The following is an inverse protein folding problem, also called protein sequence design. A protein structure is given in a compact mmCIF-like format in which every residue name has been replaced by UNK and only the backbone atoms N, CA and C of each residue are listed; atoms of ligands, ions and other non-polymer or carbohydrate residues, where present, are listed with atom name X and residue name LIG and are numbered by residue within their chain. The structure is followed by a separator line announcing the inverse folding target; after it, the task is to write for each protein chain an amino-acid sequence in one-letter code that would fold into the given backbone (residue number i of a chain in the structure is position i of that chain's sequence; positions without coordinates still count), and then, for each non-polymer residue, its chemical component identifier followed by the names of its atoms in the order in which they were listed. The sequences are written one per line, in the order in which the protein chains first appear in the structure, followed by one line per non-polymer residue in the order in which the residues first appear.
data_IF_104229783186
#
_entry.id   IF_104229783186
#
_cell.length_a   1.000
_cell.length_b   1.000
_cell.length_c   1.000
_cell.angle_alpha   90.00
_cell.angle_beta   90.00
_cell.angle_gamma   90.00
#
_symmetry.space_group_name_H-M   'P 1'
#
loop_
_entity.id
_entity.type
_entity.pdbx_description
1 polymer ?
#
# COMPACT_ATOMS: atom_id res chain seq x y z
N UNK A 1 -15.30 -2.66 -18.08
CA UNK A 1 -14.53 -2.83 -16.90
C UNK A 1 -13.98 -1.78 -16.55
N UNK A 2 -14.61 -1.44 -15.51
CA UNK A 2 -13.50 0.54 -15.33
C UNK A 2 -12.79 0.47 -14.26
N UNK A 3 -11.97 0.97 -13.78
CA UNK A 3 -11.01 1.36 -12.42
C UNK A 3 -10.95 3.03 -12.29
N UNK A 4 -10.22 2.90 -10.75
CA UNK A 4 -9.70 4.32 -10.64
C UNK A 4 -8.86 3.90 -9.94
N UNK A 5 -7.86 4.45 -9.96
CA UNK A 5 -6.33 4.73 -9.18
C UNK A 5 -6.58 6.05 -9.01
N UNK A 6 -5.81 5.92 -7.33
CA UNK A 6 -5.44 7.36 -7.13
C UNK A 6 -4.14 7.33 -6.17
N UNK A 7 -3.71 8.40 -6.83
CA UNK A 7 -2.28 8.40 -6.42
C UNK A 7 -1.84 9.39 -5.70
N UNK A 8 -0.97 8.71 -4.28
CA UNK A 8 -0.63 9.07 -3.07
C UNK A 8 0.97 9.58 -3.15
N UNK A 9 1.42 10.05 -3.06
CA UNK A 9 2.68 10.56 -3.61
C UNK A 9 3.85 11.04 -1.98
N UNK A 10 3.59 10.14 -1.21
CA UNK A 10 4.04 10.47 0.53
C UNK A 10 4.62 9.40 1.01
N UNK A 11 5.36 9.66 1.48
CA UNK A 11 6.14 8.33 1.95
C UNK A 11 6.85 8.97 3.54
N UNK A 12 6.66 8.08 4.53
CA UNK A 12 7.30 8.99 5.91
C UNK A 12 8.87 8.89 5.67
N UNK A 13 9.34 8.02 5.11
CA UNK A 13 10.98 7.84 4.89
C UNK A 13 11.15 7.58 3.37
N UNK A 14 12.29 7.96 3.22
CA UNK A 14 12.89 7.48 1.81
C UNK A 14 13.93 6.41 1.61
N UNK A 15 13.24 5.30 1.00
CA UNK A 15 14.18 3.86 1.12
C UNK A 15 14.91 4.04 -0.32
N UNK A 16 16.01 3.13 -0.06
CA UNK A 16 17.66 3.60 -0.64
C UNK A 16 17.44 3.19 -1.98
N UNK A 17 16.62 2.15 -2.02
CA UNK A 17 16.29 1.78 -3.63
C UNK A 17 15.28 2.51 -4.16
N UNK A 18 14.28 3.35 -3.64
CA UNK A 18 13.01 3.57 -4.55
C UNK A 18 13.46 4.89 -5.45
N UNK A 19 13.10 4.74 -6.74
CA UNK A 19 13.19 5.77 -7.78
C UNK A 19 12.06 6.26 -8.09
N UNK A 20 11.02 5.92 -7.30
CA UNK A 20 9.71 7.01 -7.72
C UNK A 20 9.39 8.06 -7.37
N UNK A 21 8.40 8.75 -8.00
CA UNK A 21 7.76 9.94 -7.32
C UNK A 21 6.97 10.14 -6.36
N UNK A 22 8.12 10.28 -4.86
CA UNK A 22 7.15 10.53 -3.85
C UNK A 22 7.95 11.90 -2.97
N UNK A 23 7.47 12.32 -2.02
CA UNK A 23 7.45 13.10 -1.01
C UNK A 23 8.06 12.90 0.34
N UNK A 24 8.70 12.92 1.47
CA UNK A 24 8.63 12.78 2.88
C UNK A 24 7.93 14.36 3.43
N UNK A 25 7.71 15.07 2.68
CA UNK A 25 7.69 16.25 3.29
C UNK A 25 5.54 16.23 2.82
N UNK A 26 4.89 16.35 4.33
CA UNK A 26 3.72 16.01 4.49
C UNK A 26 2.48 17.35 4.33
N UNK A 27 3.21 18.36 4.41
CA UNK A 27 2.67 19.85 4.32
C UNK A 27 1.68 19.89 3.12
N UNK A 28 1.79 19.12 1.67
CA UNK A 28 1.13 19.40 0.58
C UNK A 28 0.04 18.46 0.87
N UNK A 29 0.01 17.01 1.96
CA UNK A 29 -1.14 16.27 1.51
C UNK A 29 -2.40 16.56 1.91
N UNK A 30 -2.70 17.72 3.04
CA UNK A 30 -4.50 17.68 3.22
C UNK A 30 -4.43 18.28 1.67
N UNK A 31 -3.97 19.31 1.18
CA UNK A 31 -4.31 20.17 0.02
C UNK A 31 -4.03 19.28 -1.49
N UNK A 32 -3.07 17.95 -1.43
CA UNK A 32 -3.46 16.99 -2.46
C UNK A 32 -4.75 16.67 -2.46
N UNK A 33 -5.63 15.74 -1.17
CA UNK A 33 -6.63 15.23 -0.94
C UNK A 33 -7.89 16.08 -1.54
N UNK A 34 -7.56 17.18 -1.29
CA UNK A 34 -8.69 18.36 -1.66
C UNK A 34 -8.89 18.23 -2.86
N UNK A 35 -7.38 18.18 -3.97
CA UNK A 35 -7.11 18.33 -5.30
C UNK A 35 -8.15 16.84 -5.81
N UNK A 36 -7.43 15.55 -5.24
CA UNK A 36 -8.36 14.30 -5.66
C UNK A 36 -9.67 14.74 -6.12
N UNK A 37 -10.37 15.13 -4.70
CA UNK A 37 -11.63 15.31 -4.70
C UNK A 37 -12.16 15.68 -5.14
N UNK A 38 -11.89 17.36 -6.05
CA UNK A 38 -12.29 18.45 -6.95
C UNK A 38 -11.84 17.96 -8.35
N UNK A 39 -10.57 16.79 -8.56
CA UNK A 39 -10.65 16.47 -9.79
C UNK A 39 -11.78 15.28 -9.83
N UNK A 40 -12.24 14.52 -8.72
CA UNK A 40 -13.19 13.36 -9.18
C UNK A 40 -14.63 14.00 -9.45
N UNK A 41 -14.67 15.55 -8.91
CA UNK A 41 -16.18 16.23 -9.39
C UNK A 41 -15.60 16.47 -10.54
N UNK A 42 -14.64 17.17 -11.62
CA UNK A 42 -14.54 17.66 -12.88
C UNK A 42 -14.89 16.47 -13.30
N UNK A 43 -14.14 15.06 -13.16
CA UNK A 43 -14.20 13.82 -14.27
C UNK A 43 -15.57 13.04 -13.85
N UNK A 44 -16.30 13.59 -13.12
CA UNK A 44 -17.68 12.77 -12.74
C UNK A 44 -18.21 11.87 -14.17
N UNK A 45 -18.27 12.60 -15.47
CA UNK A 45 -18.24 12.34 -16.14
C UNK A 45 -17.91 11.46 -17.21
N UNK A 46 -16.48 11.14 -17.14
CA UNK A 46 -15.21 10.65 -17.98
C UNK A 46 -16.03 8.75 -18.10
N UNK A 47 -16.77 8.47 -16.62
CA UNK A 47 -16.62 6.74 -17.10
C UNK A 47 -18.08 6.82 -16.82
N UNK A 48 -18.94 7.69 -17.23
CA UNK A 48 -20.40 8.05 -17.16
C UNK A 48 -21.11 6.60 -17.29
N UNK A 49 -20.93 5.67 -17.96
CA UNK A 49 -21.54 4.42 -18.48
C UNK A 49 -20.88 2.97 -17.83
N UNK A 50 -19.64 3.49 -16.95
CA UNK A 50 -19.08 2.26 -16.60
C UNK A 50 -19.49 2.08 -15.08
N UNK A 51 -19.45 0.77 -15.01
CA UNK A 51 -19.65 0.23 -13.87
C UNK A 51 -17.91 0.30 -13.03
N UNK A 52 -17.82 0.91 -11.63
CA UNK A 52 -16.36 0.70 -11.16
C UNK A 52 -16.27 -0.59 -10.80
N UNK A 53 -15.49 -1.58 -11.10
CA UNK A 53 -15.01 -2.36 -10.48
C UNK A 53 -14.10 -2.50 -9.03
N UNK A 54 -12.86 -1.58 -9.90
CA UNK A 54 -11.89 -1.48 -8.61
C UNK A 54 -11.44 0.04 -8.00
N UNK A 55 -11.04 0.25 -6.98
CA UNK A 55 -10.23 1.27 -6.50
C UNK A 55 -9.29 1.19 -6.10
N UNK A 56 -7.91 1.75 -6.55
CA UNK A 56 -6.60 1.16 -6.18
C UNK A 56 -5.67 2.47 -5.39
N UNK A 57 -5.80 2.29 -4.26
CA UNK A 57 -4.78 3.35 -3.91
C UNK A 57 -3.27 3.10 -3.55
N UNK A 58 -2.64 4.16 -4.55
CA UNK A 58 -1.03 3.34 -4.81
C UNK A 58 -0.27 4.96 -4.97
N UNK A 59 0.93 4.73 -5.36
CA UNK A 59 2.33 5.68 -5.77
C UNK A 59 3.46 5.83 -4.38
N UNK A 60 3.04 6.39 -3.38
CA UNK A 60 3.87 6.32 -1.98
C UNK A 60 3.77 5.28 -0.82
N UNK A 61 3.03 5.75 -0.34
CA UNK A 61 2.75 5.14 0.73
C UNK A 61 1.12 5.51 1.29
N UNK A 62 -0.39 5.15 0.66
CA UNK A 62 -1.61 5.68 0.77
C UNK A 62 -1.85 5.28 2.39
N UNK A 63 -1.42 4.31 3.28
CA UNK A 63 -1.36 4.59 4.06
C UNK A 63 -0.99 5.53 5.10
N UNK A 64 -0.30 6.26 4.85
CA UNK A 64 -0.45 7.36 5.69
C UNK A 64 -1.19 8.51 5.72
N UNK A 65 -2.69 7.94 4.80
CA UNK A 65 -3.93 8.84 4.92
C UNK A 65 -4.42 8.37 5.79
N UNK A 66 -4.99 9.99 6.85
CA UNK A 66 -5.97 9.88 8.14
C UNK A 66 -7.17 9.24 7.23
N UNK A 67 -7.72 8.78 8.66
CA UNK A 67 -9.23 8.03 7.98
C UNK A 67 -9.77 8.78 7.50
N UNK A 68 -10.10 9.93 8.21
CA UNK A 68 -11.26 11.04 7.09
C UNK A 68 -10.70 11.48 5.89
N UNK A 69 -9.00 11.47 5.84
CA UNK A 69 -9.09 11.96 4.42
C UNK A 69 -8.70 10.60 3.23
N UNK A 70 -8.90 9.62 3.57
CA UNK A 70 -9.48 8.48 2.75
C UNK A 70 -11.46 8.07 2.56
N UNK A 71 -11.71 8.46 4.00
CA UNK A 71 -13.45 8.38 3.71
C UNK A 71 -13.56 10.00 2.84
N UNK A 72 -12.84 10.76 2.37
CA UNK A 72 -13.94 11.87 1.88
C UNK A 72 -13.39 11.62 0.45
N UNK A 73 -11.93 11.15 -0.05
CA UNK A 73 -11.61 9.98 -1.13
C UNK A 73 -12.73 9.35 -1.38
N UNK A 74 -12.87 8.27 -0.81
CA UNK A 74 -14.15 7.49 -1.07
C UNK A 74 -15.46 8.30 -1.46
N UNK A 75 -15.65 8.95 -0.56
CA UNK A 75 -17.39 9.48 -0.73
C UNK A 75 -17.34 10.11 -1.64
N UNK A 76 -16.27 11.41 -2.36
CA UNK A 76 -16.35 11.26 -3.33
C UNK A 76 -16.03 10.33 -5.17
N UNK A 77 -15.82 9.76 -4.48
CA UNK A 77 -15.78 8.34 -6.01
C UNK A 77 -17.03 7.82 -5.82
N UNK A 78 -18.09 7.48 -4.34
CA UNK A 78 -18.74 6.54 -4.59
C UNK A 78 -20.43 8.01 -4.98
N UNK A 79 -20.08 9.50 -4.43
CA UNK A 79 -20.66 10.34 -5.09
C UNK A 79 -20.93 10.77 -7.03
N UNK A 80 -19.29 10.57 -7.40
CA UNK A 80 -19.34 11.00 -8.92
C UNK A 80 -19.87 9.59 -9.86
N UNK A 81 -19.42 8.54 -9.64
CA UNK A 81 -19.37 7.37 -10.17
C UNK A 81 -20.21 6.23 -9.73
N UNK A 82 -20.68 5.25 -10.33
CA UNK A 82 -21.20 4.01 -9.79
C UNK A 82 -20.61 2.88 -10.07
N UNK A 83 -20.42 2.84 -8.14
CA UNK A 83 -19.28 1.40 -8.04
C UNK A 83 -19.99 0.50 -7.67
N UNK A 84 -19.40 -0.60 -8.48
CA UNK A 84 -20.05 -2.09 -7.98
C UNK A 84 -20.18 -2.24 -6.39
N UNK A 85 -21.13 -2.84 -6.26
CA UNK A 85 -21.40 -3.02 -4.69
C UNK A 85 -19.90 -3.75 -3.98
N UNK A 86 -19.88 -4.81 -5.05
CA UNK A 86 -18.21 -6.16 -5.14
C UNK A 86 -17.42 -5.46 -5.46
N UNK A 87 -17.03 -4.07 -5.20
CA UNK A 87 -15.91 -3.63 -6.16
C UNK A 87 -14.97 -3.50 -5.00
N UNK A 88 -13.19 -4.23 -5.68
CA UNK A 88 -11.65 -4.00 -5.16
C UNK A 88 -11.61 -2.74 -4.44
N UNK A 89 -11.77 -2.56 -3.38
CA UNK A 89 -10.98 -1.40 -3.16
C UNK A 89 -9.58 -1.90 -2.07
N UNK A 90 -8.55 -1.78 -3.27
CA UNK A 90 -7.07 -1.87 -2.29
C UNK A 90 -6.30 -0.63 -2.12
N UNK A 91 -5.70 -1.08 -1.06
CA UNK A 91 -4.78 0.03 -0.14
C UNK A 91 -3.16 -0.44 -0.28
N UNK A 92 -1.94 0.67 -0.56
CA UNK A 92 -0.95 0.01 -0.35
C UNK A 92 -0.61 0.31 1.03
N UNK A 93 0.05 -0.03 1.83
CA UNK A 93 0.46 0.11 2.84
C UNK A 93 1.99 -0.42 3.23
N UNK A 94 2.98 0.24 4.45
CA UNK A 94 3.63 0.35 5.13
C UNK A 94 3.32 -0.81 6.63
N UNK A 95 4.26 -1.93 6.89
CA UNK A 95 3.84 -2.20 7.92
C UNK A 95 3.66 -1.22 9.24
N UNK A 96 4.88 -0.33 9.35
CA UNK A 96 4.32 0.29 10.38
C UNK A 96 2.97 1.10 10.47
N UNK A 97 2.39 1.23 9.38
CA UNK A 97 1.22 2.29 9.47
C UNK A 97 -0.39 1.02 9.94
N UNK A 98 0.23 -0.04 9.75
CA UNK A 98 -1.01 -1.34 10.13
C UNK A 98 -0.99 -1.32 11.59
N UNK A 99 -1.21 0.06 12.85
CA UNK A 99 -1.49 -0.97 13.87
C UNK A 99 -3.41 -1.42 13.59
N UNK A 100 -3.69 -2.05 15.14
CA UNK A 100 -4.92 -2.79 14.92
C UNK A 100 -5.99 -1.96 14.76
N UNK A 101 -5.41 -0.45 15.28
CA UNK A 101 -6.80 0.02 15.35
C UNK A 101 -6.78 0.89 13.88
N UNK A 102 -6.04 1.09 13.19
CA UNK A 102 -5.87 1.66 11.61
C UNK A 102 -6.43 0.23 10.47
N UNK A 103 -5.78 -0.61 11.21
CA UNK A 103 -6.83 -1.90 10.31
C UNK A 103 -8.32 -1.94 10.32
N UNK A 104 -8.71 -1.83 11.38
CA UNK A 104 -10.26 -1.79 11.68
C UNK A 104 -10.53 -0.32 10.97
N UNK A 105 -10.56 0.64 11.16
CA UNK A 105 -11.16 2.19 10.28
C UNK A 105 -10.20 1.89 8.67
N UNK A 106 -9.63 1.10 8.56
CA UNK A 106 -9.19 0.65 6.87
C UNK A 106 -10.61 -0.16 6.23
N UNK A 107 -11.36 -1.30 7.30
CA UNK A 107 -11.92 -1.71 7.00
C UNK A 107 -13.34 -1.21 7.24
N UNK A 108 -13.44 -0.71 7.88
CA UNK A 108 -14.86 -0.02 8.07
C UNK A 108 -15.34 1.50 6.99
N UNK A 109 -13.92 1.86 6.36
CA UNK A 109 -14.33 2.67 5.18
C UNK A 109 -14.00 2.05 3.98
N UNK A 110 -14.26 0.90 4.07
CA UNK A 110 -14.62 -0.38 2.69
C UNK A 110 -13.61 -0.90 2.23
N UNK A 111 -12.73 -0.17 2.62
CA UNK A 111 -10.95 -1.30 2.35
C UNK A 111 -11.20 -2.82 2.34
N UNK A 112 -11.18 -3.74 1.32
CA UNK A 112 -11.20 -5.18 1.18
C UNK A 112 -10.09 -5.89 0.57
N UNK A 113 -8.51 -5.03 0.39
CA UNK A 113 -7.90 -5.80 -0.21
C UNK A 113 -6.33 -5.13 0.25
N UNK A 114 -5.31 -5.31 0.74
CA UNK A 114 -3.71 -4.38 1.28
C UNK A 114 -2.84 -4.82 0.41
N UNK A 115 -2.12 -4.27 0.01
CA UNK A 115 -1.15 -4.70 -0.53
C UNK A 115 0.21 -4.37 0.54
N UNK A 116 1.20 -5.04 0.79
CA UNK A 116 2.32 -4.32 2.16
C UNK A 116 3.31 -4.67 1.42
N UNK A 117 4.17 -3.65 1.61
CA UNK A 117 5.21 -3.26 1.27
C UNK A 117 6.50 -3.99 2.22
N UNK A 118 6.80 -5.01 2.88
CA UNK A 118 7.24 -5.87 3.21
C UNK A 118 8.60 -6.09 3.62
N UNK A 119 9.00 -6.16 1.97
CA UNK A 119 10.35 -6.51 1.41
C UNK A 119 11.19 -7.56 1.83
N UNK A 120 10.95 -7.80 2.97
CA UNK A 120 11.98 -8.66 4.11
C UNK A 120 11.79 -8.51 4.99
N UNK A 121 11.21 -9.84 5.82
CA UNK A 121 11.43 -10.91 7.32
C UNK A 121 12.62 -10.70 8.07
N UNK A 122 13.53 -10.16 7.55
CA UNK A 122 14.88 -9.90 8.17
C UNK A 122 15.37 -8.31 8.54
N UNK A 123 15.69 -7.73 9.53
CA UNK A 123 15.69 -6.57 9.71
C UNK A 123 17.30 -5.85 9.70
N UNK A 124 18.17 -6.96 8.91
CA UNK A 124 19.60 -6.78 7.83
C UNK A 124 19.08 -6.18 7.26
N UNK A 125 18.12 -6.64 6.36
CA UNK A 125 17.70 -6.65 4.99
C UNK A 125 16.98 -5.31 4.55
N UNK A 126 16.08 -4.84 5.67
CA UNK A 126 15.35 -3.76 6.66
C UNK A 126 16.09 -2.37 6.69
N UNK A 127 16.79 -2.69 7.29
CA UNK A 127 17.97 -1.66 7.84
C UNK A 127 19.09 -0.74 6.69
N UNK A 128 19.12 -2.26 5.64
CA UNK A 128 20.35 -1.52 4.52
C UNK A 128 19.07 -0.84 3.36
N UNK A 129 18.04 -1.40 3.56
CA UNK A 129 17.01 -0.93 2.32
C UNK A 129 16.15 0.32 3.04
N UNK A 130 16.95 1.16 4.23
CA UNK A 130 15.99 2.16 5.07
C UNK A 130 15.01 2.07 5.17
N UNK A 131 13.66 0.85 5.67
CA UNK A 131 12.73 0.81 5.37
C UNK A 131 12.09 0.90 7.17
N UNK A 132 10.75 1.51 7.53
CA UNK A 132 10.67 2.59 8.37
C UNK A 132 10.14 1.30 9.32
N UNK A 133 9.82 0.15 9.17
CA UNK A 133 9.40 -1.13 9.53
C UNK A 133 10.73 -1.71 10.46
N UNK A 134 10.49 -3.10 10.90
CA UNK A 134 11.12 -4.52 11.21
C UNK A 134 10.29 -4.94 11.23
N UNK A 135 11.31 -6.58 11.10
CA UNK A 135 10.74 -7.68 10.96
C UNK A 135 9.62 -7.92 11.91
N UNK A 136 8.96 -7.87 13.00
CA UNK A 136 8.19 -8.06 14.08
C UNK A 136 7.24 -7.47 13.85
N UNK A 137 7.18 -6.09 13.23
CA UNK A 137 5.47 -5.26 12.63
C UNK A 137 5.44 -5.79 11.14
N UNK A 138 6.42 -6.51 10.56
CA UNK A 138 5.90 -6.95 8.87
C UNK A 138 5.60 -8.39 9.36
N UNK A 139 4.73 -9.53 10.53
CA UNK A 139 4.83 -9.76 10.96
C UNK A 139 3.48 -10.07 11.76
N UNK A 140 3.23 -8.92 12.61
CA UNK A 140 2.32 -8.39 13.45
C UNK A 140 0.87 -8.17 12.27
N UNK A 141 1.72 -7.06 11.30
CA UNK A 141 0.35 -6.77 10.85
C UNK A 141 -0.19 -7.43 9.72
N UNK A 142 0.26 -8.41 9.54
CA UNK A 142 -0.59 -9.41 8.13
C UNK A 142 -1.56 -10.70 9.31
N UNK A 143 -0.52 -10.86 10.58
CA UNK A 143 -1.74 -11.79 11.33
C UNK A 143 -2.88 -10.84 11.93
N UNK A 144 -2.64 -9.50 12.35
CA UNK A 144 -3.56 -8.96 12.92
C UNK A 144 -4.91 -8.18 11.38
N UNK A 145 -4.91 -7.93 10.28
CA UNK A 145 -4.86 -7.98 8.98
C UNK A 145 -6.35 -9.60 8.66
N UNK A 146 -5.51 -10.46 8.94
CA UNK A 146 -5.89 -12.01 8.92
C UNK A 146 -7.12 -11.53 10.18
N UNK A 147 -6.42 -11.75 11.47
CA UNK A 147 -7.78 -11.79 12.66
C UNK A 147 -8.91 -10.71 12.77
N UNK A 148 -8.52 -9.52 11.86
CA UNK A 148 -9.83 -8.77 11.44
C UNK A 148 -10.50 -9.04 10.43
N UNK A 149 -10.00 -9.89 9.67
CA UNK A 149 -11.00 -10.31 8.09
C UNK A 149 -10.43 -9.96 7.01
N UNK A 150 -9.54 -9.03 6.83
CA UNK A 150 -8.24 -8.46 5.70
C UNK A 150 -7.39 -9.62 5.16
N UNK A 151 -8.21 -10.57 4.67
CA UNK A 151 -7.52 -12.05 4.05
C UNK A 151 -7.17 -11.56 2.64
N UNK A 152 -7.68 -10.71 2.12
CA UNK A 152 -6.89 -10.63 0.28
C UNK A 152 -6.05 -9.63 0.88
N UNK A 153 -5.14 -10.19 0.42
CA UNK A 153 -3.58 -9.45 1.27
C UNK A 153 -2.38 -9.68 0.04
N UNK A 154 -2.28 -8.98 -0.19
CA UNK A 154 -0.48 -9.07 -1.36
C UNK A 154 0.72 -8.64 -0.24
N UNK A 155 1.73 -9.43 -0.79
CA UNK A 155 2.86 -8.75 -0.32
C UNK A 155 4.15 -8.74 -1.05
N UNK A 156 4.81 -7.66 -0.94
CA UNK A 156 5.72 -7.34 -2.01
C UNK A 156 7.23 -8.15 -1.30
N UNK A 157 8.18 -8.60 -1.82
CA UNK A 157 9.20 -8.42 -1.80
C UNK A 157 10.61 -8.58 -2.75
N UNK A 158 12.09 -8.43 -1.85
CA UNK A 158 12.68 -7.60 -2.80
C UNK A 158 13.69 -8.59 -2.11
N UNK A 159 14.19 -9.10 -3.96
CA UNK A 159 15.60 -10.26 -3.52
C UNK A 159 17.08 -9.37 -3.91
N UNK A 160 18.30 -10.29 -3.87
CA UNK A 160 19.13 -9.75 -4.57
C UNK A 160 19.91 -8.60 -4.01
N UNK A 161 19.67 -7.67 -2.61
CA UNK A 161 20.29 -7.38 -1.62
C UNK A 161 21.22 -7.67 -1.38
N UNK A 162 22.62 -6.73 -0.86
CA UNK A 162 23.94 -7.38 -0.88
C UNK A 162 23.85 -8.14 0.82
N UNK A 163 22.53 -7.78 1.35
CA UNK A 163 22.62 -8.63 2.81
C UNK A 163 21.69 -9.78 2.85
N UNK A 164 21.30 -10.28 1.94
CA UNK A 164 20.35 -11.39 1.48
C UNK A 164 21.31 -12.58 1.06
N UNK A 165 20.99 -13.66 1.29
CA UNK A 165 21.92 -14.88 0.84
C UNK A 165 20.51 -15.77 0.29
N UNK A 166 20.83 -16.76 -0.36
CA UNK A 166 20.26 -17.30 -0.96
C UNK A 166 19.00 -17.80 0.38
N UNK A 167 19.95 -18.85 1.42
CA UNK A 167 18.92 -19.03 2.33
C UNK A 167 18.31 -18.21 3.40
N UNK A 168 18.62 -16.82 3.34
CA UNK A 168 17.68 -15.25 3.62
C UNK A 168 16.51 -15.49 2.86
N UNK A 169 16.58 -15.23 1.56
CA UNK A 169 15.45 -15.81 0.60
C UNK A 169 14.58 -16.72 0.78
N UNK A 170 15.11 -17.81 0.34
CA UNK A 170 14.18 -18.87 1.09
C UNK A 170 13.50 -19.10 2.37
N UNK A 171 13.80 -18.37 3.03
CA UNK A 171 12.98 -18.35 4.63
C UNK A 171 12.36 -16.72 4.31
N UNK A 172 12.59 -16.46 3.32
CA UNK A 172 11.44 -14.94 3.60
C UNK A 172 10.43 -15.55 2.58
N UNK A 173 10.46 -16.46 1.37
CA UNK A 173 8.96 -17.31 1.11
C UNK A 173 8.68 -18.04 2.19
N UNK A 174 9.95 -18.89 3.03
CA UNK A 174 8.96 -20.32 3.88
C UNK A 174 7.91 -19.29 4.91
N UNK A 175 8.33 -17.94 5.38
CA UNK A 175 7.72 -17.07 6.45
C UNK A 175 6.26 -16.48 5.70
N UNK A 176 6.58 -16.05 4.01
CA UNK A 176 5.27 -15.55 3.94
C UNK A 176 4.35 -17.14 3.36
N UNK A 177 5.10 -18.57 3.27
CA UNK A 177 3.93 -19.65 2.92
C UNK A 177 3.37 -19.70 4.34
N UNK A 178 3.95 -19.42 5.58
CA UNK A 178 3.59 -20.09 6.60
C UNK A 178 2.42 -18.79 7.73
N UNK A 179 2.13 -17.54 6.79
CA UNK A 179 1.42 -16.63 6.73
C UNK A 179 -0.11 -16.86 6.08
N UNK A 180 -0.12 -17.97 5.21
CA UNK A 180 -1.21 -18.21 4.71
C UNK A 180 -1.64 -17.26 3.56
N UNK A 181 -0.71 -16.33 3.28
CA UNK A 181 -0.95 -15.29 1.92
C UNK A 181 -1.31 -15.51 1.15
N UNK A 182 -2.24 -15.20 0.37
CA UNK A 182 -2.67 -15.44 -1.23
C UNK A 182 -2.02 -14.92 -2.22
N UNK A 183 -1.24 -13.95 -2.08
CA UNK A 183 -0.60 -13.08 -3.23
C UNK A 183 0.91 -12.64 -3.03
N UNK A 184 2.04 -12.95 -3.96
CA UNK A 184 3.06 -12.21 -3.53
C UNK A 184 3.37 -11.60 -4.87
N UNK A 185 4.04 -10.58 -4.32
CA UNK A 185 5.24 -9.76 -5.47
C UNK A 185 6.42 -9.73 -5.15
N UNK A 186 7.76 -10.32 -5.97
CA UNK A 186 9.09 -10.53 -6.05
C UNK A 186 9.45 -9.42 -6.79
N UNK A 187 10.56 -8.65 -6.58
CA UNK A 187 11.03 -7.80 -6.96
C UNK A 187 12.69 -8.37 -6.65
N UNK A 188 13.86 -8.24 -7.90
CA UNK A 188 15.01 -8.63 -8.04
C UNK A 188 15.72 -6.51 -7.74
N UNK A 189 16.48 -6.61 -6.79
CA UNK A 189 16.91 -5.34 -6.63
C UNK A 189 17.71 -4.87 -7.91
N UNK A 190 16.72 -3.55 -7.84
CA UNK A 190 17.81 -2.73 -9.49
C UNK A 190 18.11 -1.76 -8.81
N UNK A 191 19.50 -1.35 -9.17
CA UNK A 191 20.18 0.17 -8.65
C UNK A 191 19.74 0.91 -9.67
N UNK A 192 18.72 1.93 -9.48
CA UNK A 192 18.47 3.02 -10.32
C UNK A 192 19.33 4.13 -10.30
N UNK A 193 19.68 5.06 -11.17
CA UNK A 193 19.62 6.34 -11.06
C UNK A 193 18.70 7.57 -9.97
N UNK A 194 19.76 8.32 -9.28
CA UNK A 194 19.42 8.92 -7.97
C UNK A 194 18.18 7.96 -7.02
N UNK A 195 18.96 6.87 -6.91
CA UNK A 195 18.76 6.26 -5.31
C UNK A 195 20.09 6.58 -4.55
N UNK A 196 19.86 5.74 -3.23
CA UNK A 196 20.54 5.87 -2.36
C UNK A 196 21.74 5.10 -2.79
N UNK A 197 21.79 3.96 -3.57
CA UNK A 197 22.30 2.41 -3.85
C UNK A 197 23.37 2.94 -4.82
#
# INVERSE_FOLDING_TARGET
MSGIYIHIPFCKKACHYCNFHFSTKMTLKSDLVKAISLELDNKRDYLSEDKIRTIYFGGGTPSVLTDTELSNILDSVYKNHNVDEGAEITLEANPDDLSRAKLHELKKVGVNRLSIGIQSFFDEDLQWMNRSHNSDQAMTCVKEAQYLGLENISVDLIFGNPTSSKSIWQQNLEMTNALDIPHISCYGLTVEPETAL
#
